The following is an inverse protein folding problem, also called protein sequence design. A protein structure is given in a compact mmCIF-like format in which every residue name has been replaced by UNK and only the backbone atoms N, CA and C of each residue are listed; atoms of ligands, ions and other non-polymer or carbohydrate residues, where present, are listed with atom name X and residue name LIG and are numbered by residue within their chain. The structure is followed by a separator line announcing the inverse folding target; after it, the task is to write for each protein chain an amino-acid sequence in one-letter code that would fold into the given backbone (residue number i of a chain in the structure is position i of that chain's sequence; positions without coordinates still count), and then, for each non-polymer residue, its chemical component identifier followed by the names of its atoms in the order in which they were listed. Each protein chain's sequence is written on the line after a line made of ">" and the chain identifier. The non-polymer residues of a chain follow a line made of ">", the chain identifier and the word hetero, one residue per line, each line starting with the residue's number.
data_IF_418137967476
#
_entry.id   IF_418137967476
#
_cell.length_a   1.000
_cell.length_b   1.000
_cell.length_c   1.000
_cell.angle_alpha   90.00
_cell.angle_beta   90.00
_cell.angle_gamma   90.00
#
_symmetry.space_group_name_H-M   'P 1'
#
loop_
_entity.id
_entity.type
_entity.pdbx_description
1 polymer ?
#
# COMPACT_ATOMS: atom_id res chain seq x y z
N UNK A 1 18.55 -10.36 12.40
CA UNK A 1 17.87 -11.44 11.60
C UNK A 1 16.50 -10.87 11.39
N UNK A 2 16.07 -10.83 10.47
CA UNK A 2 13.83 -10.82 10.30
C UNK A 2 13.10 -11.56 11.04
N UNK A 3 12.49 -10.77 11.85
CA UNK A 3 12.39 -12.24 12.91
C UNK A 3 11.21 -13.42 12.44
N UNK A 4 10.48 -12.37 11.09
CA UNK A 4 9.72 -13.00 10.37
C UNK A 4 10.40 -14.53 9.59
N UNK A 5 11.85 -14.79 9.36
CA UNK A 5 12.16 -15.56 8.61
C UNK A 5 11.65 -16.92 9.31
N UNK A 6 11.91 -17.10 10.79
CA UNK A 6 11.88 -18.30 11.34
C UNK A 6 10.47 -18.85 11.04
N UNK A 7 9.08 -18.11 11.22
CA UNK A 7 8.18 -18.66 10.96
C UNK A 7 8.18 -19.30 9.24
N UNK A 8 8.72 -18.58 8.18
CA UNK A 8 9.14 -18.93 6.58
C UNK A 8 9.79 -20.28 7.40
N UNK A 9 10.66 -20.47 7.98
CA UNK A 9 11.53 -21.50 7.78
C UNK A 9 10.69 -22.65 8.20
N UNK A 10 10.34 -22.73 9.60
CA UNK A 10 9.43 -23.85 9.80
C UNK A 10 8.55 -24.23 8.74
N UNK A 11 7.62 -23.69 8.20
CA UNK A 11 6.61 -23.65 7.17
C UNK A 11 7.43 -24.28 6.08
N UNK A 12 8.65 -24.07 5.60
CA UNK A 12 9.39 -24.47 4.71
C UNK A 12 9.94 -25.66 5.08
N UNK A 13 10.18 -26.00 6.06
CA UNK A 13 10.60 -27.35 6.68
C UNK A 13 9.67 -28.37 7.23
N UNK A 14 8.64 -28.06 7.55
CA UNK A 14 7.60 -28.66 7.54
C UNK A 14 7.14 -29.16 6.09
N UNK A 15 7.05 -28.26 5.10
CA UNK A 15 6.72 -28.37 3.83
C UNK A 15 7.43 -29.74 3.07
N UNK A 16 8.87 -29.49 3.68
CA UNK A 16 9.96 -30.35 2.96
C UNK A 16 9.33 -32.11 3.79
N UNK A 17 9.13 -31.92 4.69
CA UNK A 17 8.67 -33.00 5.36
C UNK A 17 7.70 -33.90 4.67
N UNK A 18 6.45 -32.90 4.51
CA UNK A 18 5.24 -33.75 4.22
C UNK A 18 5.44 -33.69 2.94
N UNK A 19 5.99 -32.87 1.71
CA UNK A 19 6.39 -33.44 0.43
C UNK A 19 7.27 -34.91 0.61
N UNK A 20 8.44 -35.12 1.69
CA UNK A 20 8.96 -35.87 1.36
C UNK A 20 8.29 -37.19 1.91
N UNK A 21 7.63 -37.27 2.77
CA UNK A 21 6.49 -38.33 3.12
C UNK A 21 5.96 -38.84 1.84
N UNK A 22 5.16 -37.71 1.53
CA UNK A 22 4.48 -38.34 0.15
C UNK A 22 4.98 -38.90 -1.17
N UNK A 23 6.68 -38.20 -1.21
CA UNK A 23 7.52 -38.79 -2.41
C UNK A 23 7.50 -40.11 -2.09
N UNK A 24 8.26 -41.00 -0.69
CA UNK A 24 8.13 -41.78 -0.49
C UNK A 24 7.26 -42.80 -0.61
N UNK A 25 6.27 -42.10 -0.43
CA UNK A 25 4.98 -43.44 -0.92
C UNK A 25 4.87 -43.48 -2.00
N UNK A 26 4.84 -42.31 -2.89
CA UNK A 26 4.70 -42.46 -4.28
C UNK A 26 5.97 -43.28 -5.36
N UNK A 27 7.45 -42.94 -4.58
CA UNK A 27 8.55 -43.83 -5.10
C UNK A 27 9.16 -44.75 -3.89
N UNK A 28 8.77 -45.70 -3.80
CA UNK A 28 9.61 -46.46 -2.28
C UNK A 28 10.95 -46.59 -2.91
N UNK A 29 11.02 -47.22 -3.90
CA UNK A 29 12.91 -47.90 -4.58
C UNK A 29 13.57 -46.41 -4.95
N UNK A 30 12.86 -45.11 -4.65
CA UNK A 30 14.09 -44.24 -5.07
C UNK A 30 13.90 -43.32 -3.43
N UNK A 31 13.38 -43.65 -2.75
CA UNK A 31 13.17 -43.05 -1.50
C UNK A 31 14.32 -44.14 -0.71
N UNK A 32 13.80 -45.01 -0.39
CA UNK A 32 14.69 -45.81 0.07
C UNK A 32 16.22 -45.99 -0.25
N UNK A 33 16.78 -45.25 -1.54
CA UNK A 33 18.11 -44.89 -1.55
C UNK A 33 18.80 -43.48 -0.99
N UNK A 34 17.28 -42.95 -0.84
CA UNK A 34 17.52 -41.05 0.15
C UNK A 34 17.49 -41.29 1.80
N UNK A 35 17.04 -42.78 2.03
CA UNK A 35 16.56 -43.02 3.45
C UNK A 35 15.51 -41.95 3.88
N UNK A 36 14.74 -41.89 2.91
CA UNK A 36 13.52 -40.58 3.08
C UNK A 36 12.54 -41.85 3.86
N UNK A 37 12.46 -41.79 4.74
CA UNK A 37 11.14 -42.87 5.19
C UNK A 37 9.95 -42.11 5.82
N UNK A 38 8.81 -42.60 6.19
CA UNK A 38 7.46 -42.14 6.22
C UNK A 38 7.30 -40.87 7.40
N UNK A 39 8.37 -41.12 8.49
CA UNK A 39 8.47 -40.30 9.54
C UNK A 39 9.77 -39.57 10.00
N UNK A 40 10.91 -39.96 9.56
CA UNK A 40 12.35 -39.03 10.08
C UNK A 40 13.25 -39.22 8.93
N UNK A 41 14.35 -38.76 8.23
CA UNK A 41 15.18 -38.92 7.77
C UNK A 41 16.32 -39.26 8.73
N UNK A 42 16.58 -40.64 8.39
CA UNK A 42 17.59 -41.99 9.75
C UNK A 42 18.82 -40.85 9.53
N UNK A 43 19.61 -40.07 7.99
CA UNK A 43 20.84 -39.86 7.74
C UNK A 43 20.70 -38.33 8.72
N UNK A 44 21.31 -37.60 9.60
CA UNK A 44 21.57 -36.43 9.67
C UNK A 44 22.08 -35.60 9.21
N UNK A 45 23.22 -35.89 8.38
CA UNK A 45 23.30 -35.05 7.24
C UNK A 45 22.34 -34.97 5.88
N UNK A 46 21.67 -35.55 5.93
CA UNK A 46 20.75 -35.69 4.41
C UNK A 46 19.18 -34.46 5.36
N UNK A 47 19.12 -34.73 6.73
CA UNK A 47 18.40 -33.91 7.41
C UNK A 47 18.85 -32.05 7.41
N UNK A 48 20.08 -32.31 8.14
CA UNK A 48 20.91 -31.05 7.74
C UNK A 48 20.67 -30.17 6.14
N UNK A 49 20.96 -30.77 4.85
CA UNK A 49 20.72 -30.66 3.65
C UNK A 49 19.46 -30.11 3.60
N UNK A 50 18.42 -30.65 4.13
CA UNK A 50 17.19 -29.92 4.07
C UNK A 50 16.87 -28.91 4.86
N UNK A 51 17.46 -29.10 5.89
CA UNK A 51 17.36 -27.78 7.00
C UNK A 51 17.81 -26.76 6.29
N UNK A 52 18.86 -26.68 5.41
CA UNK A 52 19.50 -25.95 4.82
C UNK A 52 18.90 -25.26 3.48
N UNK A 53 18.31 -25.93 2.67
CA UNK A 53 17.37 -25.89 1.52
C UNK A 53 16.05 -25.28 2.43
N UNK A 54 15.69 -25.73 3.01
CA UNK A 54 14.22 -24.56 3.83
C UNK A 54 14.79 -23.71 4.44
N UNK A 55 16.20 -23.29 4.72
CA UNK A 55 16.41 -22.07 4.96
C UNK A 55 16.82 -20.63 3.81
N UNK A 56 17.25 -22.04 2.80
CA UNK A 56 17.67 -20.76 1.55
C UNK A 56 16.34 -20.12 0.63
N UNK A 57 14.97 -21.33 0.99
CA UNK A 57 13.67 -21.46 0.19
C UNK A 57 12.87 -20.04 1.37
N UNK A 58 13.12 -20.46 2.46
CA UNK A 58 12.43 -18.95 3.55
C UNK A 58 12.68 -17.65 2.80
N UNK A 59 14.45 -17.69 2.75
CA UNK A 59 14.29 -16.53 2.26
C UNK A 59 13.74 -15.74 0.71
N UNK A 60 13.57 -16.81 0.05
CA UNK A 60 13.11 -16.37 -1.34
C UNK A 60 11.68 -15.93 -1.12
N UNK A 61 10.62 -16.96 -0.04
CA UNK A 61 9.86 -16.88 -0.28
C UNK A 61 9.58 -15.54 0.79
N UNK A 62 10.02 -14.98 1.86
CA UNK A 62 9.65 -14.00 2.45
C UNK A 62 10.30 -12.48 1.26
N UNK A 63 11.15 -12.99 0.48
CA UNK A 63 11.51 -12.16 -0.79
C UNK A 63 10.35 -11.63 -1.30
N UNK A 64 9.77 -13.25 -1.99
CA UNK A 64 8.55 -12.64 -2.67
C UNK A 64 7.38 -12.01 -1.98
N UNK A 65 7.04 -12.54 -0.77
CA UNK A 65 5.78 -11.65 -0.21
C UNK A 65 6.41 -10.22 -0.16
N UNK A 66 7.29 -9.91 0.17
CA UNK A 66 7.31 -8.66 0.07
C UNK A 66 7.14 -7.75 -1.11
N UNK A 67 7.33 -8.27 -2.29
CA UNK A 67 7.16 -7.47 -3.31
C UNK A 67 6.08 -7.67 -3.73
N UNK A 68 5.21 -8.64 -3.22
CA UNK A 68 4.00 -8.36 -4.07
C UNK A 68 2.67 -7.04 -3.62
N UNK A 69 2.73 -6.59 -2.48
CA UNK A 69 2.23 -5.44 -1.99
C UNK A 69 2.42 -4.03 -3.06
N UNK A 70 3.70 -4.29 -3.07
CA UNK A 70 4.76 -3.36 -4.53
C UNK A 70 3.91 -3.33 -5.69
N UNK A 71 3.83 -4.74 -5.90
CA UNK A 71 3.68 -5.09 -7.64
C UNK A 71 1.80 -4.52 -7.28
N UNK A 72 1.41 -4.86 -6.34
CA UNK A 72 -0.34 -4.17 -6.89
C UNK A 72 -0.60 -3.02 -6.44
N UNK A 73 0.30 -2.35 -5.80
CA UNK A 73 0.06 -0.98 -5.73
C UNK A 73 0.02 -0.27 -7.22
N UNK A 74 1.86 -1.28 -7.87
CA UNK A 74 1.73 -0.25 -9.00
C UNK A 74 0.56 -0.31 -10.22
N UNK A 75 0.11 -1.99 -9.90
CA UNK A 75 -1.26 -2.07 -10.94
C UNK A 75 -2.42 -1.31 -10.66
N UNK A 76 -2.51 -1.15 -9.22
CA UNK A 76 -3.61 -0.19 -9.10
C UNK A 76 -3.20 1.11 -9.28
N UNK A 77 -2.28 2.10 -9.10
CA UNK A 77 -1.79 2.88 -10.14
C UNK A 77 -2.11 3.30 -11.28
N UNK A 78 -2.10 2.47 -12.22
CA UNK A 78 -2.95 2.33 -13.47
C UNK A 78 -3.96 1.95 -13.67
N UNK A 79 -5.03 1.02 -13.08
CA UNK A 79 -6.10 0.69 -13.30
C UNK A 79 -7.06 1.67 -12.68
N UNK A 80 -6.92 2.53 -11.40
CA UNK A 80 -7.59 3.21 -10.82
C UNK A 80 -6.67 4.19 -10.16
N UNK A 81 -6.01 5.03 -10.58
CA UNK A 81 -5.63 6.05 -10.28
C UNK A 81 -6.07 7.58 -9.26
N UNK A 82 -7.26 7.17 -9.61
CA UNK A 82 -8.10 8.29 -8.80
C UNK A 82 -8.21 7.90 -6.93
N UNK A 83 -8.44 6.56 -6.92
CA UNK A 83 -8.17 5.89 -5.88
C UNK A 83 -7.43 6.06 -4.57
N UNK A 84 -6.60 6.24 -5.80
CA UNK A 84 -4.93 6.61 -4.81
C UNK A 84 -4.47 7.83 -4.71
N UNK A 85 -5.59 8.71 -5.59
CA UNK A 85 -4.79 10.28 -5.32
C UNK A 85 -5.21 11.01 -3.76
N UNK A 86 -4.54 11.69 -3.29
CA UNK A 86 -4.61 12.06 -1.93
C UNK A 86 -6.01 13.10 -2.18
N UNK A 87 -6.70 13.53 -1.08
CA UNK A 87 -8.38 14.37 -1.25
C UNK A 87 -7.47 15.55 -0.53
N UNK A 88 -7.23 16.82 -1.19
CA UNK A 88 -6.74 18.21 -1.26
C UNK A 88 -7.62 18.71 -0.40
N UNK A 89 -6.94 19.64 0.61
CA UNK A 89 -7.27 20.26 1.52
C UNK A 89 -9.01 21.04 1.04
N UNK A 90 -10.14 21.23 1.95
CA UNK A 90 -10.64 21.71 1.20
C UNK A 90 -11.94 22.84 2.43
N UNK A 91 -12.45 23.88 1.87
CA UNK A 91 -13.05 24.78 3.07
C UNK A 91 -14.12 25.66 1.90
N UNK A 92 -15.09 26.00 3.07
CA UNK A 92 -16.11 26.71 2.76
C UNK A 92 -15.84 28.13 2.83
N UNK A 93 -15.84 29.27 2.42
CA UNK A 93 -15.27 30.89 2.32
C UNK A 93 -16.97 31.05 2.03
N UNK A 94 -16.99 32.07 3.33
CA UNK A 94 -18.16 33.22 3.01
C UNK A 94 -17.67 34.85 2.34
N UNK A 95 -18.19 35.27 1.62
CA UNK A 95 -17.76 36.47 0.47
C UNK A 95 -18.48 37.58 1.31
N UNK A 96 -17.66 38.35 1.96
CA UNK A 96 -18.71 39.29 2.71
C UNK A 96 -18.34 40.90 1.32
N UNK A 97 -19.29 41.63 0.92
CA UNK A 97 -19.87 42.34 0.07
C UNK A 97 -19.62 44.08 0.95
N UNK A 98 -18.83 44.77 0.22
CA UNK A 98 -19.31 46.16 0.88
C UNK A 98 -20.54 46.57 0.01
N UNK A 99 -21.79 46.87 1.25
CA UNK A 99 -22.82 47.39 0.70
C UNK A 99 -23.07 48.97 -0.03
N UNK A 100 -21.85 49.41 0.42
CA UNK A 100 -21.63 50.69 -0.28
C UNK A 100 -21.10 51.32 -1.89
N UNK A 101 -20.74 50.05 -1.95
CA UNK A 101 -20.29 49.96 -3.78
C UNK A 101 -21.48 49.60 -4.85
N UNK A 102 -21.62 50.89 -5.74
CA UNK A 102 -22.72 51.27 -6.31
C UNK A 102 -22.95 50.22 -7.94
N UNK A 103 -21.55 49.77 -8.03
CA UNK A 103 -21.70 48.53 -9.05
C UNK A 103 -22.27 47.21 -8.68
N UNK A 104 -22.68 46.96 -7.12
CA UNK A 104 -22.72 45.66 -6.78
C UNK A 104 -24.38 45.54 -7.47
N UNK A 105 -25.17 46.75 -7.74
CA UNK A 105 -26.27 46.25 -7.81
C UNK A 105 -26.68 45.61 -9.41
N UNK A 106 -26.17 45.06 -9.96
CA UNK A 106 -26.13 44.54 -11.29
C UNK A 106 -25.24 42.88 -10.74
N UNK A 107 -24.85 42.54 -9.95
CA UNK A 107 -24.61 41.46 -9.20
C UNK A 107 -23.17 41.40 -9.41
N UNK A 108 -22.07 40.94 -8.68
CA UNK A 108 -20.63 40.69 -8.93
C UNK A 108 -20.20 39.51 -9.12
N UNK A 109 -19.88 39.29 -10.45
CA UNK A 109 -19.26 37.42 -10.60
C UNK A 109 -18.27 37.14 -10.18
N UNK A 110 -18.28 36.27 -9.47
CA UNK A 110 -16.71 35.87 -8.48
C UNK A 110 -16.61 34.90 -10.26
N UNK A 111 -15.72 34.32 -10.86
CA UNK A 111 -15.35 33.04 -11.82
C UNK A 111 -14.50 31.93 -10.97
N UNK A 112 -15.19 30.75 -11.25
CA UNK A 112 -15.16 29.97 -10.59
C UNK A 112 -13.15 29.52 -10.67
N UNK A 113 -12.65 29.20 -9.99
CA UNK A 113 -11.16 28.87 -9.84
C UNK A 113 -10.38 30.38 -9.45
N UNK A 114 -10.99 31.62 -9.16
CA UNK A 114 -10.91 32.80 -8.11
C UNK A 114 -9.96 32.18 -7.09
N UNK A 115 -8.80 32.77 -6.89
CA UNK A 115 -7.29 32.47 -6.29
C UNK A 115 -7.69 33.40 -4.81
N UNK A 116 -7.76 32.49 -3.71
CA UNK A 116 -7.42 32.59 -2.32
C UNK A 116 -6.36 31.87 -1.35
N UNK A 117 -5.84 33.18 -0.84
CA UNK A 117 -4.24 32.40 -0.43
C UNK A 117 -4.82 32.19 1.19
N UNK A 118 -4.10 31.09 1.75
CA UNK A 118 -4.12 31.04 3.36
C UNK A 118 -3.17 31.79 4.06
N UNK A 119 -3.31 31.94 5.53
CA UNK A 119 -2.32 32.70 6.36
C UNK A 119 -1.05 31.52 6.09
N UNK A 120 -0.15 31.78 6.41
CA UNK A 120 1.34 31.00 6.87
C UNK A 120 0.83 30.47 7.69
N UNK A 121 0.38 29.24 8.25
CA UNK A 121 0.72 28.31 9.54
C UNK A 121 1.70 28.26 10.28
N UNK A 122 2.00 28.15 11.54
CA UNK A 122 3.28 27.94 12.48
C UNK A 122 3.52 26.69 11.86
N UNK A 123 5.32 26.85 11.24
CA UNK A 123 6.33 25.91 11.12
C UNK A 123 6.13 25.30 9.53
N UNK A 124 5.12 26.04 8.76
CA UNK A 124 5.13 26.40 7.52
C UNK A 124 6.45 27.57 6.92
N UNK A 125 6.52 27.56 5.85
CA UNK A 125 7.17 28.71 5.14
C UNK A 125 5.99 29.00 3.79
N UNK A 126 5.70 28.36 3.43
CA UNK A 126 4.34 28.64 2.30
C UNK A 126 3.25 28.45 3.08
N UNK A 127 2.24 29.37 2.07
CA UNK A 127 0.46 29.74 2.07
C UNK A 127 -0.03 28.71 1.20
N UNK A 128 -1.07 28.27 1.65
CA UNK A 128 -2.24 27.45 0.81
C UNK A 128 -2.67 28.43 -0.20
N UNK A 129 -2.92 27.98 -1.41
CA UNK A 129 -3.84 28.37 -2.27
C UNK A 129 -5.20 27.68 -2.52
N UNK A 130 -6.10 28.23 -2.53
CA UNK A 130 -7.65 28.00 -2.48
C UNK A 130 -8.08 28.38 -4.08
N UNK A 131 -8.85 27.97 -4.52
CA UNK A 131 -9.79 28.05 -5.61
C UNK A 131 -11.33 28.03 -5.49
N UNK A 132 -12.36 28.42 -6.13
CA UNK A 132 -13.79 28.31 -5.62
C UNK A 132 -13.72 27.29 -7.19
N UNK A 133 -15.12 26.45 -6.13
CA UNK A 133 -15.11 25.44 -7.40
C UNK A 133 -15.66 25.31 -8.36
N UNK A 134 -16.67 26.76 -8.22
CA UNK A 134 -17.82 27.12 -9.26
C UNK A 134 -17.61 28.54 -9.07
N UNK A 135 -18.55 29.21 -10.58
CA UNK A 135 -18.89 30.58 -10.42
C UNK A 135 -20.13 30.92 -9.20
N UNK A 136 -20.00 32.15 -9.10
CA UNK A 136 -20.68 32.63 -7.63
C UNK A 136 -21.10 34.38 -8.12
N UNK A 137 -22.10 34.70 -8.14
CA UNK A 137 -22.93 35.92 -8.13
C UNK A 137 -22.75 36.22 -6.69
N UNK A 138 -22.12 37.42 -6.11
CA UNK A 138 -22.61 38.22 -5.28
C UNK A 138 -23.41 39.43 -5.09
N UNK A 139 -24.47 39.33 -4.02
CA UNK A 139 -25.55 40.10 -3.85
C UNK A 139 -24.99 40.75 -2.94
N UNK A 140 -25.98 42.36 -3.16
CA UNK A 140 -25.64 42.98 -1.59
C UNK A 140 -27.16 43.13 -0.53
N UNK A 141 -26.69 41.63 0.14
CA UNK A 141 -28.14 41.22 0.52
C UNK A 141 -27.72 40.40 1.57
N UNK A 142 -28.25 40.52 2.75
CA UNK A 142 -27.97 40.17 4.12
C UNK A 142 -29.08 39.06 4.14
N UNK A 143 -29.03 37.20 4.88
CA UNK A 143 -29.98 36.86 5.18
C UNK A 143 -30.30 36.46 6.65
#
# INVERSE_FOLDING_TARGET
>A
MDPRLLKYYNQELQFMREMGAEFAHAYPKIASRLSLDEFECADPYVERLLEGFSFLTARIQLKLDEEFPRFTQHLMERVFPHYLCPTPSMMVVQFQVDMLEPSLTEGFLLPRHSTMRSRVGKGSHTACIYRTAQDVTLWPIEI
#
